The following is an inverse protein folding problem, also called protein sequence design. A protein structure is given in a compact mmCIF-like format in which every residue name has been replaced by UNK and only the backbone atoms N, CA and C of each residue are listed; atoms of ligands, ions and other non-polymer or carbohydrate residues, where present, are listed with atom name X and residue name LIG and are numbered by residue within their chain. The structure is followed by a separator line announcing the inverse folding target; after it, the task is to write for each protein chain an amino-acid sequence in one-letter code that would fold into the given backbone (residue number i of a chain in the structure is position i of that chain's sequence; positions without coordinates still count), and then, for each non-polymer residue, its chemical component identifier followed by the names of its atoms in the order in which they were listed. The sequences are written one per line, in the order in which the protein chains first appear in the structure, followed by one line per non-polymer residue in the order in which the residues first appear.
data_IF_953042715140
#
_entry.id   IF_953042715140
#
_cell.length_a   1.000
_cell.length_b   1.000
_cell.length_c   1.000
_cell.angle_alpha   90.00
_cell.angle_beta   90.00
_cell.angle_gamma   90.00
#
_symmetry.space_group_name_H-M   'P 1'
#
loop_
_entity.id
_entity.type
_entity.pdbx_description
1 polymer ?
#
# COMPACT_ATOMS: atom_id res chain seq x y z
N UNK A 1 15.13 14.47 15.85
CA UNK A 1 14.44 14.29 16.22
C UNK A 1 13.02 14.32 15.94
N UNK A 2 12.45 15.96 15.52
CA UNK A 2 11.42 16.39 14.79
C UNK A 2 10.67 15.14 13.37
N UNK A 3 11.65 14.78 12.99
CA UNK A 3 11.09 13.74 11.68
C UNK A 3 10.34 12.40 12.30
N UNK A 4 11.08 11.97 13.82
CA UNK A 4 10.88 11.02 14.49
C UNK A 4 9.52 11.09 15.11
N UNK A 5 9.57 12.23 15.31
CA UNK A 5 8.28 12.78 16.58
C UNK A 5 7.21 12.68 15.39
N UNK A 6 7.56 13.35 14.05
CA UNK A 6 6.42 13.53 12.86
C UNK A 6 5.56 12.51 12.29
N UNK A 7 6.60 11.49 12.21
CA UNK A 7 6.43 10.23 12.13
C UNK A 7 6.11 8.85 13.12
N UNK A 8 6.19 9.23 14.31
CA UNK A 8 5.03 8.09 15.12
C UNK A 8 3.81 9.14 15.47
N UNK A 9 4.12 10.41 15.48
CA UNK A 9 2.65 11.29 15.58
C UNK A 9 1.06 10.73 14.74
N UNK A 10 2.32 10.95 13.46
CA UNK A 10 1.59 10.48 12.01
C UNK A 10 0.79 9.00 12.41
N UNK A 11 1.82 7.85 12.56
CA UNK A 11 1.14 6.74 12.95
C UNK A 11 0.70 6.29 13.92
N UNK A 12 0.75 6.78 15.08
CA UNK A 12 -0.38 6.66 16.18
C UNK A 12 -1.67 7.57 15.91
N UNK A 13 -1.61 8.85 15.28
CA UNK A 13 -2.93 9.00 14.96
C UNK A 13 -4.04 8.44 14.12
N UNK A 14 -3.34 7.68 12.77
CA UNK A 14 -3.75 6.99 11.70
C UNK A 14 -4.29 5.52 12.44
N UNK A 15 -3.45 4.68 13.35
CA UNK A 15 -3.97 3.30 13.96
C UNK A 15 -5.09 3.64 14.95
N UNK A 16 -4.92 4.95 16.14
CA UNK A 16 -5.94 5.05 16.67
C UNK A 16 -6.95 6.36 16.12
N UNK A 17 -7.94 5.92 16.15
CA UNK A 17 -9.41 6.53 15.38
C UNK A 17 -9.80 7.31 16.47
N UNK A 18 -9.85 8.51 16.52
CA UNK A 18 -9.30 9.36 15.83
C UNK A 18 -9.03 10.74 16.71
N UNK A 19 -7.16 10.72 16.35
CA UNK A 19 -6.55 11.49 17.59
C UNK A 19 -5.96 12.42 16.52
N UNK A 20 -6.81 13.89 16.14
CA UNK A 20 -6.79 14.90 15.73
C UNK A 20 -5.98 15.47 16.65
N UNK A 21 -4.91 15.27 17.64
CA UNK A 21 -4.38 16.07 18.44
C UNK A 21 -3.07 15.69 18.09
N UNK A 22 -2.41 13.98 17.49
CA UNK A 22 -1.39 13.26 17.20
C UNK A 22 -1.68 14.03 15.63
N UNK A 23 -2.36 14.08 15.23
CA UNK A 23 -2.57 14.34 13.38
C UNK A 23 -1.75 15.68 13.19
N UNK A 24 -2.40 16.64 14.22
CA UNK A 24 -1.93 18.04 14.71
C UNK A 24 -0.62 18.03 14.85
N UNK A 25 -0.22 17.33 16.08
CA UNK A 25 1.41 17.01 16.45
C UNK A 25 2.57 16.68 15.13
N UNK A 26 2.26 15.72 14.42
CA UNK A 26 2.90 15.09 13.04
C UNK A 26 3.01 16.73 11.64
N UNK A 27 1.85 16.97 12.20
CA UNK A 27 1.94 17.77 10.69
C UNK A 27 2.69 19.05 11.48
N UNK A 28 2.63 19.67 12.48
CA UNK A 28 3.87 20.65 13.48
C UNK A 28 4.78 19.97 13.37
N UNK A 29 5.06 19.11 13.54
CA UNK A 29 6.62 18.07 13.49
C UNK A 29 6.93 18.49 12.48
N UNK A 30 6.16 17.79 11.13
CA UNK A 30 6.75 18.42 9.95
C UNK A 30 7.01 19.56 9.13
N UNK A 31 6.41 20.67 9.88
CA UNK A 31 6.20 21.83 9.80
C UNK A 31 7.57 22.29 10.31
N UNK A 32 7.74 22.31 11.05
CA UNK A 32 8.81 22.55 11.85
C UNK A 32 10.45 21.80 11.71
N UNK A 33 10.22 20.32 11.45
CA UNK A 33 11.26 20.04 10.93
C UNK A 33 11.64 20.69 9.43
N UNK A 34 10.53 20.94 8.75
CA UNK A 34 10.91 21.24 7.51
C UNK A 34 11.70 23.04 7.52
N UNK A 35 11.20 23.79 8.71
CA UNK A 35 11.75 25.07 8.73
C UNK A 35 13.33 25.24 9.23
N UNK A 36 13.09 23.98 10.08
CA UNK A 36 14.38 23.78 10.79
C UNK A 36 15.75 23.36 9.63
N UNK A 37 15.49 22.79 9.04
CA UNK A 37 16.23 22.13 8.03
C UNK A 37 17.07 23.05 7.21
N UNK A 38 15.48 24.16 6.70
CA UNK A 38 16.03 25.13 5.76
C UNK A 38 16.84 25.99 6.13
N UNK A 39 17.55 25.82 7.57
CA UNK A 39 18.26 26.99 8.01
C UNK A 39 19.32 26.55 9.03
N UNK A 40 19.73 25.15 8.82
CA UNK A 40 20.81 24.20 9.41
C UNK A 40 21.91 23.98 8.49
N UNK A 41 23.18 24.51 8.28
CA UNK A 41 24.40 24.44 7.63
C UNK A 41 24.64 23.03 6.92
N UNK A 42 24.46 22.20 7.67
CA UNK A 42 24.42 20.83 7.19
C UNK A 42 23.07 20.09 7.66
N UNK A 43 22.09 20.54 7.06
CA UNK A 43 20.72 19.62 6.40
C UNK A 43 21.15 17.99 6.46
N UNK A 44 20.01 17.58 7.55
CA UNK A 44 19.78 16.17 7.40
C UNK A 44 19.30 15.66 5.93
N UNK A 45 18.33 16.21 5.33
CA UNK A 45 17.68 16.54 4.42
C UNK A 45 18.04 17.59 3.44
N UNK A 46 19.07 16.92 2.54
CA UNK A 46 19.58 18.14 1.31
C UNK A 46 18.94 18.20 0.76
N UNK A 47 17.95 19.66 0.33
CA UNK A 47 17.01 19.78 -0.59
C UNK A 47 17.20 19.89 -1.92
N UNK A 48 18.57 19.84 -1.97
CA UNK A 48 19.34 20.21 -3.31
C UNK A 48 19.57 19.07 -4.16
N UNK A 49 19.34 17.97 -3.50
CA UNK A 49 18.97 16.01 -4.27
C UNK A 49 17.76 16.38 -5.02
N UNK A 50 16.51 17.05 -4.67
CA UNK A 50 15.11 16.47 -5.40
C UNK A 50 15.52 17.41 -7.04
N UNK A 51 16.30 18.03 -7.21
CA UNK A 51 17.02 18.98 -7.83
C UNK A 51 16.96 17.82 -8.94
N UNK A 52 17.63 17.16 -8.83
CA UNK A 52 17.85 15.88 -9.95
C UNK A 52 16.60 15.00 -10.24
N UNK A 53 16.28 15.31 -11.67
CA UNK A 53 15.11 14.80 -12.35
C UNK A 53 14.95 13.29 -11.70
N UNK A 54 16.20 12.46 -11.52
CA UNK A 54 15.87 11.13 -11.53
C UNK A 54 15.57 10.75 -10.36
N UNK A 55 16.59 11.93 -9.13
CA UNK A 55 16.55 11.26 -7.51
C UNK A 55 14.55 11.61 -7.60
N UNK A 56 13.87 12.50 -7.80
CA UNK A 56 12.68 12.85 -7.63
C UNK A 56 11.90 11.68 -8.42
N UNK A 57 12.04 11.91 -9.49
CA UNK A 57 11.53 10.64 -10.12
C UNK A 57 11.32 8.91 -9.24
N UNK A 58 12.85 9.08 -9.09
CA UNK A 58 12.71 7.46 -8.40
C UNK A 58 12.13 7.57 -6.81
N UNK A 59 12.31 8.54 -5.95
CA UNK A 59 11.07 8.82 -5.05
C UNK A 59 9.72 8.87 -5.38
N UNK A 60 9.06 9.46 -6.33
CA UNK A 60 7.99 9.75 -6.66
C UNK A 60 7.37 8.33 -6.82
N UNK A 61 8.42 7.04 -7.69
CA UNK A 61 7.99 6.07 -7.52
C UNK A 61 8.12 5.01 -6.55
N UNK A 62 8.75 5.30 -5.86
CA UNK A 62 8.88 4.61 -4.42
C UNK A 62 7.61 4.96 -3.59
N UNK A 63 7.10 6.34 -3.47
CA UNK A 63 6.12 6.49 -2.98
C UNK A 63 4.45 5.83 -3.58
N UNK A 64 4.50 5.88 -4.87
CA UNK A 64 3.23 5.32 -5.43
C UNK A 64 3.24 3.63 -5.48
N UNK A 65 4.52 3.07 -5.49
CA UNK A 65 4.55 1.42 -5.30
C UNK A 65 4.50 1.26 -4.02
N UNK A 66 5.32 1.95 -3.05
CA UNK A 66 5.12 1.36 -1.79
C UNK A 66 3.93 1.27 -1.24
N UNK A 67 2.91 2.66 -1.65
CA UNK A 67 1.73 2.40 -1.21
C UNK A 67 0.63 2.00 -1.87
N UNK A 68 0.72 1.46 -2.87
CA UNK A 68 0.11 0.20 -3.29
C UNK A 68 -0.11 -1.12 -2.77
N UNK A 69 1.59 -1.37 -2.74
CA UNK A 69 1.78 -2.68 -1.75
C UNK A 69 1.20 -2.97 -0.50
N UNK A 70 1.77 -1.64 0.22
CA UNK A 70 1.07 -1.76 1.36
C UNK A 70 -0.31 -1.57 1.40
N UNK A 71 -1.68 -1.19 0.52
CA UNK A 71 -2.87 -1.28 0.67
C UNK A 71 -2.92 -3.11 0.76
N UNK A 72 -2.25 -3.51 -0.38
CA UNK A 72 -2.37 -4.95 -1.10
C UNK A 72 -2.33 -5.98 0.36
N UNK A 73 -0.76 -5.90 1.26
CA UNK A 73 -0.37 -6.44 2.24
C UNK A 73 -0.92 -5.98 3.97
N UNK A 74 -1.78 -5.12 3.24
CA UNK A 74 -2.86 -4.66 4.84
C UNK A 74 -4.07 -4.70 4.98
N UNK A 75 -4.75 -5.44 3.30
CA UNK A 75 -5.78 -5.22 2.90
C UNK A 75 -6.33 -6.88 3.16
N UNK A 76 -5.75 -7.68 2.13
CA UNK A 76 -5.41 -9.00 2.05
C UNK A 76 -6.05 -10.09 3.13
N UNK A 77 -5.11 -10.10 4.80
CA UNK A 77 -5.22 -11.00 5.47
C UNK A 77 -6.56 -10.86 6.40
N UNK A 78 -7.27 -10.21 5.94
CA UNK A 78 -8.53 -9.18 6.36
C UNK A 78 -9.58 -9.93 5.13
N UNK A 79 -9.21 -10.08 4.25
CA UNK A 79 -10.09 -11.10 3.06
C UNK A 79 -9.41 -12.44 3.12
N UNK A 80 -8.37 -12.94 3.31
CA UNK A 80 -7.88 -14.44 3.88
C UNK A 80 -8.57 -15.43 5.10
N UNK A 81 -8.33 -14.53 6.50
CA UNK A 81 -9.18 -14.93 7.40
C UNK A 81 -11.11 -14.32 7.75
N UNK A 82 -11.55 -13.22 7.31
CA UNK A 82 -12.37 -13.39 7.52
C UNK A 82 -13.58 -13.42 6.51
N UNK A 83 -13.07 -13.64 5.29
CA UNK A 83 -14.25 -13.88 3.73
C UNK A 83 -13.52 -15.41 3.47
N UNK A 84 -12.53 -15.71 3.19
CA UNK A 84 -11.64 -17.01 2.81
C UNK A 84 -11.93 -18.09 4.25
N UNK A 85 -11.99 -17.76 5.76
CA UNK A 85 -12.00 -18.47 6.39
C UNK A 85 -10.61 -19.43 6.73
N UNK A 86 -9.29 -18.57 6.18
CA UNK A 86 -7.98 -19.01 6.71
C UNK A 86 -7.93 -18.70 7.89
N UNK A 87 -7.05 -19.71 8.62
CA UNK A 87 -6.32 -19.60 10.13
C UNK A 87 -5.02 -18.52 9.67
N UNK A 88 -4.71 -17.18 10.65
CA UNK A 88 -3.95 -16.43 11.24
C UNK A 88 -2.43 -16.94 9.91
N UNK A 89 -2.05 -18.44 10.14
CA UNK A 89 -0.83 -18.96 9.88
C UNK A 89 -1.02 -19.27 8.62
N UNK A 90 -2.57 -19.65 8.09
CA UNK A 90 -2.30 -20.02 6.43
C UNK A 90 -2.59 -18.37 5.52
N UNK A 91 -3.16 -17.86 6.53
CA UNK A 91 -3.11 -16.54 6.29
C UNK A 91 -1.57 -15.85 5.68
N UNK A 92 -0.70 -15.42 6.27
CA UNK A 92 0.37 -15.40 6.57
C UNK A 92 1.47 -16.76 5.64
N UNK A 93 0.98 -17.77 5.49
CA UNK A 93 1.70 -18.59 4.29
C UNK A 93 1.31 -18.71 3.05
N UNK A 94 -0.04 -17.98 2.68
CA UNK A 94 -0.63 -17.24 1.63
C UNK A 94 0.37 -16.01 0.81
N UNK A 95 0.98 -15.60 1.47
CA UNK A 95 2.29 -14.61 1.12
C UNK A 95 3.41 -15.28 0.52
N UNK A 96 3.74 -16.26 0.96
CA UNK A 96 5.25 -17.11 0.86
C UNK A 96 5.48 -17.02 -0.88
N UNK A 97 4.63 -16.65 -2.49
CA UNK A 97 4.97 -16.65 -3.66
C UNK A 97 5.49 -15.41 -3.89
N UNK A 98 5.19 -14.23 -3.12
CA UNK A 98 5.42 -12.91 -2.96
C UNK A 98 6.64 -13.10 -2.30
N UNK A 99 6.77 -13.47 -1.51
CA UNK A 99 8.53 -13.42 -1.07
C UNK A 99 9.32 -14.38 -1.35
N UNK A 100 8.89 -15.69 -1.63
CA UNK A 100 9.67 -16.82 -2.42
C UNK A 100 10.61 -15.90 -3.78
N UNK A 101 9.23 -15.19 -4.65
CA UNK A 101 9.70 -15.13 -5.92
C UNK A 101 10.70 -13.17 -5.87
N UNK A 102 10.64 -12.84 -4.72
CA UNK A 102 11.55 -11.53 -4.46
C UNK A 102 12.39 -11.87 -4.12
N UNK A 103 12.90 -12.75 -3.34
CA UNK A 103 13.91 -13.47 -2.96
C UNK A 103 15.05 -14.47 -3.91
N UNK A 104 14.06 -14.53 -5.00
CA UNK A 104 15.06 -15.70 -6.15
C UNK A 104 15.12 -14.94 -7.04
N UNK A 105 14.81 -13.93 -7.36
CA UNK A 105 14.98 -13.11 -8.34
C UNK A 105 16.02 -11.83 -8.38
N UNK A 106 15.77 -11.56 -6.91
CA UNK A 106 16.61 -10.19 -6.47
C UNK A 106 18.11 -10.03 -6.74
N UNK A 107 18.63 -11.13 -6.87
CA UNK A 107 20.22 -11.22 -7.79
C UNK A 107 20.13 -11.12 -8.85
N UNK A 108 19.40 -11.53 -10.17
CA UNK A 108 19.28 -11.31 -11.38
C UNK A 108 18.59 -9.63 -11.89
N UNK A 109 18.10 -9.16 -10.86
CA UNK A 109 17.32 -7.72 -11.34
C UNK A 109 18.25 -6.67 -11.07
N UNK A 110 19.36 -6.95 -10.46
CA UNK A 110 20.67 -5.84 -10.47
C UNK A 110 21.65 -5.91 -11.42
N UNK A 111 21.73 -7.24 -11.46
CA UNK A 111 22.22 -7.60 -12.79
C UNK A 111 21.99 -7.15 -14.25
N UNK A 112 20.22 -7.45 -14.23
CA UNK A 112 19.43 -6.58 -15.35
C UNK A 112 19.81 -5.41 -15.76
N UNK A 113 20.08 -4.23 -14.44
CA UNK A 113 19.82 -2.83 -14.77
C UNK A 113 20.85 -2.59 -15.32
N UNK A 114 22.42 -3.17 -14.57
CA UNK A 114 23.51 -3.14 -15.19
C UNK A 114 23.68 -2.95 -16.78
N UNK A 115 22.84 -3.84 -17.15
CA UNK A 115 22.86 -4.21 -18.65
C UNK A 115 21.94 -3.21 -19.57
N UNK A 116 21.09 -3.35 -19.41
CA UNK A 116 19.59 -2.63 -19.85
C UNK A 116 19.59 -1.33 -19.49
N UNK A 117 19.71 -0.60 -18.22
CA UNK A 117 19.83 0.49 -17.78
C UNK A 117 18.73 0.48 -16.86
N UNK A 118 18.43 1.46 -16.18
CA UNK A 118 17.24 1.32 -14.53
C UNK A 118 15.93 1.70 -15.38
N UNK A 119 15.43 2.56 -16.82
CA UNK A 119 14.51 2.64 -16.85
C UNK A 119 13.74 1.88 -17.43
N UNK A 120 13.57 0.48 -18.15
CA UNK A 120 13.03 -0.82 -18.59
C UNK A 120 12.73 -0.82 -17.43
N UNK A 121 13.56 -1.69 -16.00
CA UNK A 121 13.13 -1.95 -14.69
C UNK A 121 12.05 -1.32 -14.41
N UNK A 122 12.66 0.16 -14.18
CA UNK A 122 11.15 0.32 -13.44
C UNK A 122 9.89 0.91 -13.84
N UNK A 123 9.57 0.81 -15.45
CA UNK A 123 8.65 0.78 -16.46
C UNK A 123 7.93 -0.54 -15.90
N UNK A 124 8.45 -1.50 -16.55
CA UNK A 124 7.84 -2.87 -16.74
C UNK A 124 7.61 -3.84 -15.23
N UNK A 125 8.53 -3.24 -14.30
CA UNK A 125 8.37 -3.89 -12.88
C UNK A 125 6.91 -3.62 -12.20
N UNK A 126 6.89 -2.10 -12.19
CA UNK A 126 5.66 -1.66 -11.67
C UNK A 126 4.51 -1.66 -12.83
N UNK A 127 4.48 -1.79 -13.59
CA UNK A 127 3.22 -2.65 -14.75
C UNK A 127 2.88 -3.68 -14.32
N UNK A 128 3.78 -4.72 -14.00
CA UNK A 128 3.79 -6.32 -13.76
C UNK A 128 2.91 -6.20 -12.39
N UNK A 129 3.55 -5.45 -11.32
CA UNK A 129 3.13 -5.28 -10.21
C UNK A 129 1.27 -4.83 -10.21
N UNK A 130 1.34 -4.10 -11.36
CA UNK A 130 -0.34 -3.60 -11.07
C UNK A 130 -1.26 -4.76 -11.52
N UNK A 131 -0.47 -5.35 -12.95
CA UNK A 131 -1.41 -7.00 -13.34
C UNK A 131 -1.08 -7.42 -11.75
N UNK A 132 -0.39 -7.82 -11.01
CA UNK A 132 -0.39 -8.74 -10.23
C UNK A 132 -1.51 -7.91 -9.01
N UNK A 133 -1.74 -6.89 -8.84
CA UNK A 133 -2.78 -6.43 -7.70
C UNK A 133 -4.37 -6.17 -8.23
N UNK A 134 -4.27 -5.96 -9.89
CA UNK A 134 -5.65 -6.04 -10.72
C UNK A 134 -6.41 -7.52 -10.33
N UNK A 135 -5.01 -8.86 -10.71
CA UNK A 135 -5.70 -10.43 -10.67
C UNK A 135 -6.19 -10.59 -8.94
N UNK A 136 -5.51 -9.59 -8.33
CA UNK A 136 -6.26 -9.79 -6.87
C UNK A 136 -7.39 -8.89 -6.02
N UNK A 137 -8.14 -8.29 -7.24
CA UNK A 137 -9.20 -7.76 -7.12
C UNK A 137 -10.67 -8.45 -7.40
N UNK A 138 -9.96 -9.66 -8.76
CA UNK A 138 -10.93 -10.86 -9.53
C UNK A 138 -11.39 -11.87 -8.69
N UNK A 139 -11.13 -12.28 -7.23
CA UNK A 139 -11.48 -13.61 -6.45
C UNK A 139 -12.97 -13.06 -5.81
N UNK A 140 -13.67 -14.52 -5.90
CA UNK A 140 -14.73 -13.76 -4.73
C UNK A 140 -15.07 -14.43 -3.55
N UNK A 141 -15.42 -14.83 -3.28
CA UNK A 141 -16.08 -15.68 -1.43
C UNK A 141 -15.81 -17.13 -1.54
N UNK A 142 -14.55 -17.98 -1.33
CA UNK A 142 -14.34 -19.44 -1.85
C UNK A 142 -13.65 -19.63 -3.05
N UNK A 143 -13.31 -20.93 -3.37
CA UNK A 143 -12.73 -21.45 -4.39
C UNK A 143 -11.01 -21.58 -4.19
N UNK A 144 -10.32 -21.92 -4.87
CA UNK A 144 -8.97 -22.77 -4.72
C UNK A 144 -8.25 -21.66 -4.61
N UNK A 145 -6.80 -21.33 -3.71
CA UNK A 145 -6.31 -20.41 -3.71
C UNK A 145 -5.18 -20.66 -4.58
N UNK A 146 -4.84 -21.67 -5.79
CA UNK A 146 -4.20 -21.58 -6.50
C UNK A 146 -4.05 -21.31 -7.89
N UNK A 147 -5.76 -20.90 -7.66
CA UNK A 147 -6.29 -20.17 -9.06
C UNK A 147 -7.12 -18.88 -8.82
N UNK A 148 -7.15 -18.34 -7.66
CA UNK A 148 -7.88 -17.21 -7.25
C UNK A 148 -6.41 -16.35 -7.01
N UNK A 149 -5.80 -16.00 -5.95
CA UNK A 149 -4.43 -15.40 -5.47
C UNK A 149 -3.56 -15.74 -5.35
N UNK A 150 -2.82 -17.00 -5.70
CA UNK A 150 -1.50 -17.13 -5.85
C UNK A 150 -0.85 -16.84 -7.30
N UNK A 151 -1.67 -16.71 -8.25
CA UNK A 151 -1.28 -15.69 -9.18
C UNK A 151 -1.28 -14.53 -9.53
N UNK A 152 -1.72 -13.91 -8.75
CA UNK A 152 -1.88 -12.45 -8.27
C UNK A 152 -0.67 -12.06 -7.37
N UNK A 153 -0.69 -13.12 -6.63
CA UNK A 153 0.93 -12.81 -5.49
C UNK A 153 1.67 -13.20 -6.24
N UNK A 154 2.05 -14.22 -7.22
CA UNK A 154 3.46 -14.40 -7.87
C UNK A 154 3.71 -12.99 -8.86
N UNK A 155 2.67 -12.52 -9.35
CA UNK A 155 2.82 -11.75 -10.41
C UNK A 155 3.24 -10.49 -10.05
N UNK A 156 2.73 -10.40 -8.18
CA UNK A 156 2.95 -9.28 -7.57
C UNK A 156 4.19 -9.07 -7.04
N UNK A 157 4.74 -10.56 -6.72
CA UNK A 157 6.08 -10.56 -6.67
C UNK A 157 7.15 -10.56 -7.52
N UNK A 158 7.16 -11.09 -8.83
CA UNK A 158 8.12 -10.84 -10.04
C UNK A 158 7.75 -9.13 -10.15
N UNK A 159 6.99 -8.35 -10.31
CA UNK A 159 6.94 -7.34 -10.48
C UNK A 159 7.81 -6.25 -9.55
N UNK A 160 7.77 -6.38 -8.50
CA UNK A 160 8.58 -5.79 -6.89
C UNK A 160 9.87 -6.50 -7.22
N UNK A 161 10.06 -7.87 -7.44
CA UNK A 161 11.61 -8.45 -7.70
C UNK A 161 12.76 -7.31 -8.78
N UNK A 162 11.85 -7.30 -10.05
CA UNK A 162 12.32 -6.03 -11.15
C UNK A 162 12.28 -4.89 -10.78
N UNK A 163 12.00 -4.31 -9.69
CA UNK A 163 11.66 -3.05 -9.53
C UNK A 163 12.37 -2.72 -8.34
N UNK A 164 12.44 -3.12 -7.53
CA UNK A 164 13.24 -2.91 -6.14
C UNK A 164 14.42 -2.50 -5.81
N UNK A 165 15.49 -3.32 -6.69
CA UNK A 165 17.15 -3.54 -6.77
C UNK A 165 17.32 -2.09 -7.61
N UNK A 166 16.76 -2.05 -9.08
CA UNK A 166 17.00 -0.56 -9.69
C UNK A 166 16.87 0.37 -9.51
N UNK A 167 15.30 0.03 -8.40
CA UNK A 167 15.09 1.76 -7.76
C UNK A 167 15.89 2.02 -6.37
N UNK A 168 16.45 1.29 -5.96
CA UNK A 168 17.66 1.78 -4.95
C UNK A 168 18.75 2.04 -5.37
N UNK A 169 19.01 1.71 -6.69
CA UNK A 169 20.44 2.01 -7.47
C UNK A 169 20.26 3.43 -7.78
N UNK A 170 18.97 3.52 -8.80
CA UNK A 170 18.74 4.81 -9.16
C UNK A 170 18.60 5.83 -8.07
N UNK A 171 18.46 5.61 -6.92
CA UNK A 171 18.30 6.75 -5.76
C UNK A 171 19.38 7.11 -5.53
N UNK A 172 20.54 5.65 -5.29
CA UNK A 172 21.82 6.25 -5.07
C UNK A 172 23.17 6.91 -5.89
N UNK A 173 22.43 6.27 -7.09
CA UNK A 173 23.44 6.93 -8.40
C UNK A 173 22.71 7.93 -8.72
N UNK A 174 22.07 8.58 -8.43
CA UNK A 174 21.17 9.91 -9.09
C UNK A 174 21.38 11.40 -7.87
N UNK A 175 22.94 11.06 -6.87
CA UNK A 175 23.47 12.45 -6.80
C UNK A 175 24.55 12.44 -6.64
N UNK A 176 25.41 13.50 -6.92
CA UNK A 176 26.17 14.07 -7.66
C UNK A 176 27.16 13.52 -6.74
N UNK A 177 27.34 13.97 -4.75
CA UNK A 177 28.30 14.00 -4.07
C UNK A 177 28.31 12.70 -3.15
N UNK A 178 29.14 11.62 -3.56
CA UNK A 178 28.62 10.31 -2.27
C UNK A 178 28.59 10.59 -0.97
N UNK A 179 28.80 11.38 -0.41
CA UNK A 179 28.73 11.84 1.26
C UNK A 179 27.58 12.20 1.32
N UNK A 180 26.74 12.66 0.59
CA UNK A 180 25.01 12.51 0.80
C UNK A 180 24.45 10.81 0.44
N UNK A 181 25.18 10.04 0.23
CA UNK A 181 24.69 8.68 0.49
C UNK A 181 23.68 8.08 1.10
N UNK A 182 24.15 8.30 2.30
CA UNK A 182 23.51 8.41 3.76
C UNK A 182 21.92 8.99 3.54
N UNK A 183 22.18 10.70 3.55
CA UNK A 183 21.00 10.77 3.22
C UNK A 183 19.88 10.56 2.25
N UNK A 184 20.53 10.18 1.01
CA UNK A 184 19.32 9.87 0.12
C UNK A 184 18.80 8.54 0.20
N UNK A 185 19.79 7.69 0.74
CA UNK A 185 18.58 6.21 1.48
C UNK A 185 18.08 6.46 2.46
N UNK A 186 18.52 7.46 3.61
CA UNK A 186 17.61 7.79 4.50
C UNK A 186 15.98 8.37 4.10
N UNK A 187 16.23 9.18 2.87
CA UNK A 187 15.17 9.84 2.30
C UNK A 187 13.82 8.41 1.61
N UNK A 188 15.05 7.91 0.43
CA UNK A 188 13.73 6.63 -0.22
C UNK A 188 13.06 5.99 0.90
N UNK A 189 14.11 5.06 2.11
CA UNK A 189 13.61 4.85 3.56
C UNK A 189 12.02 5.55 3.92
N UNK A 190 12.31 6.54 4.27
CA UNK A 190 11.09 7.90 5.49
C UNK A 190 10.15 7.63 3.80
N UNK A 191 10.02 8.00 3.17
CA UNK A 191 8.95 8.00 1.34
C UNK A 191 8.73 6.53 1.47
N UNK A 192 9.63 5.14 1.68
CA UNK A 192 8.50 4.23 1.46
C UNK A 192 7.92 3.64 2.82
N UNK A 193 8.09 3.86 3.60
CA UNK A 193 7.31 4.36 5.23
C UNK A 193 6.16 4.98 5.08
N UNK A 194 6.16 6.29 4.74
CA UNK A 194 5.11 7.39 4.97
C UNK A 194 4.17 7.05 3.39
N UNK A 195 4.38 6.43 2.73
CA UNK A 195 3.86 6.00 1.76
C UNK A 195 2.59 4.71 2.24
N UNK A 196 2.93 3.85 2.80
CA UNK A 196 2.52 2.55 3.00
C UNK A 196 1.34 3.31 4.60
N UNK A 197 2.20 3.54 5.66
CA UNK A 197 1.16 4.70 6.50
C UNK A 197 -0.14 5.73 5.89
N UNK A 198 0.76 6.72 5.10
CA UNK A 198 -0.76 7.45 4.06
C UNK A 198 -1.38 6.60 3.53
N UNK A 199 -1.18 5.26 2.73
CA UNK A 199 -2.24 4.55 1.78
C UNK A 199 -3.27 3.56 2.83
N UNK A 200 -2.60 2.95 4.12
CA UNK A 200 -3.21 2.73 4.84
C UNK A 200 -4.49 3.17 5.66
N UNK A 201 -3.89 4.57 6.11
CA UNK A 201 -5.15 5.24 6.74
C UNK A 201 -6.18 5.92 5.70
N UNK A 202 -5.37 6.08 4.02
CA UNK A 202 -6.65 7.45 3.21
C UNK A 202 -7.47 5.97 2.64
N UNK A 203 -6.73 4.55 2.48
CA UNK A 203 -7.97 3.77 2.03
C UNK A 203 -8.87 2.90 3.02
N UNK A 204 -8.28 2.86 4.65
CA UNK A 204 -8.92 2.57 5.46
C UNK A 204 -10.59 3.03 5.46
N UNK A 205 -10.32 4.50 5.16
CA UNK A 205 -11.29 5.60 5.04
C UNK A 205 -12.08 5.03 4.04
N UNK A 206 -11.89 5.23 3.04
CA UNK A 206 -12.52 5.09 1.43
C UNK A 206 -13.34 3.23 1.75
N UNK A 207 -12.44 2.25 2.24
CA UNK A 207 -13.07 1.05 2.69
C UNK A 207 -14.84 1.45 3.63
N UNK A 208 -14.34 1.80 4.84
CA UNK A 208 -15.36 2.32 5.37
C UNK A 208 -16.37 2.95 5.11
N UNK A 209 -15.65 3.82 4.62
CA UNK A 209 -17.00 4.97 3.54
C UNK A 209 -18.23 3.70 2.69
N UNK A 210 -17.34 3.22 1.80
CA UNK A 210 -17.72 2.24 0.66
C UNK A 210 -18.40 0.66 1.12
N UNK A 211 -17.79 0.40 1.93
CA UNK A 211 -18.59 -0.96 3.14
C UNK A 211 -19.76 -0.36 3.52
N UNK A 212 -19.83 0.91 4.04
CA UNK A 212 -20.90 1.43 4.84
C UNK A 212 -22.17 1.61 3.63
N UNK A 213 -21.84 2.40 2.36
CA UNK A 213 -22.83 2.54 1.45
C UNK A 213 -23.35 1.15 0.56
N UNK A 214 -22.66 0.17 0.42
CA UNK A 214 -22.92 -1.36 -0.15
C UNK A 214 -23.97 -1.84 0.96
N UNK A 215 -23.33 -2.07 2.19
CA UNK A 215 -23.96 -2.44 2.95
C UNK A 215 -25.70 -1.98 3.13
N UNK A 216 -25.65 -0.78 3.71
CA UNK A 216 -26.95 0.29 3.70
C UNK A 216 -28.02 -0.03 2.40
N UNK A 217 -27.56 0.09 1.29
CA UNK A 217 -28.02 -0.60 0.25
C UNK A 217 -28.32 -1.81 -0.02
N UNK A 218 -27.82 -2.96 0.90
CA UNK A 218 -28.42 -4.32 0.35
C UNK A 218 -28.99 -4.30 1.62
N UNK A 219 -29.29 -3.77 2.95
CA UNK A 219 -30.02 -3.84 4.27
C UNK A 219 -31.55 -2.97 3.81
N UNK A 220 -31.51 -2.38 2.89
CA UNK A 220 -32.79 -1.47 2.41
C UNK A 220 -33.46 -2.52 2.71
N UNK A 221 -34.08 -3.39 2.21
CA UNK A 221 -35.18 -3.99 2.55
C UNK A 221 -35.24 -4.84 3.99
N UNK A 222 -34.14 -4.69 4.92
CA UNK A 222 -34.37 -5.18 6.58
C UNK A 222 -35.19 -3.89 7.07
N UNK A 223 -35.31 -3.86 8.27
CA UNK A 223 -36.06 -2.87 9.64
C UNK A 223 -34.94 -1.80 9.61
N UNK A 224 -35.62 -0.50 10.03
CA UNK A 224 -34.86 0.37 10.16
C UNK A 224 -33.94 0.04 11.75
N UNK A 225 -34.40 -0.84 12.79
CA UNK A 225 -33.72 -0.71 13.98
C UNK A 225 -32.79 -2.37 13.47
N UNK A 226 -32.77 -3.17 12.61
CA UNK A 226 -31.53 -3.77 12.32
C UNK A 226 -30.28 -3.37 11.31
N UNK A 227 -30.98 -2.38 10.81
CA UNK A 227 -29.89 -1.54 9.49
C UNK A 227 -29.54 -0.60 10.65
N UNK A 228 -29.86 0.20 11.59
CA UNK A 228 -29.47 1.11 12.69
C UNK A 228 -27.85 0.50 13.24
N UNK A 229 -28.57 -0.80 13.80
CA UNK A 229 -27.58 -1.60 14.71
C UNK A 229 -26.25 -2.34 14.11
N UNK A 230 -26.38 -2.76 12.53
CA UNK A 230 -24.83 -3.20 11.63
C UNK A 230 -24.48 -1.68 11.18
N UNK A 231 -25.31 -0.87 10.81
CA UNK A 231 -24.26 0.21 10.61
C UNK A 231 -23.94 1.44 11.39
N UNK A 232 -24.09 0.91 13.14
CA UNK A 232 -23.44 1.22 13.87
C UNK A 232 -21.74 0.73 14.32
N UNK A 233 -22.16 -0.35 13.66
CA UNK A 233 -20.61 -1.14 13.50
C UNK A 233 -19.57 -0.95 12.08
N UNK A 234 -19.87 -0.10 11.57
CA UNK A 234 -19.16 0.00 10.28
C UNK A 234 -17.95 -0.15 10.23
N UNK A 235 -17.28 0.52 11.26
CA UNK A 235 -15.80 0.73 11.26
C UNK A 235 -15.12 -0.82 11.66
N UNK A 236 -16.05 -1.94 12.25
CA UNK A 236 -15.79 -3.08 12.08
C UNK A 236 -15.19 -3.72 10.75
N UNK A 237 -15.95 -3.06 9.77
CA UNK A 237 -15.91 -3.66 8.12
C UNK A 237 -16.58 -5.01 8.31
N UNK A 238 -15.49 -6.34 8.09
CA UNK A 238 -15.59 -7.41 7.85
C UNK A 238 -16.25 -7.95 9.30
N UNK A 239 -15.86 -7.59 10.26
CA UNK A 239 -15.79 -8.32 11.77
C UNK A 239 -17.50 -8.12 12.38
N UNK A 240 -18.25 -6.81 11.68
CA UNK A 240 -19.55 -6.70 12.09
C UNK A 240 -20.39 -7.75 12.18
N UNK A 241 -20.83 -8.46 13.57
CA UNK A 241 -21.66 -9.39 13.57
C UNK A 241 -23.40 -9.16 13.49
N UNK A 242 -24.18 -10.02 13.29
CA UNK A 242 -25.45 -9.59 13.31
C UNK A 242 -26.05 -10.12 14.73
N UNK A 243 -27.19 -8.97 14.64
CA UNK A 243 -27.94 -9.22 16.28
C UNK A 243 -27.63 -10.42 16.25
N UNK A 244 -28.11 -10.97 17.65
CA UNK A 244 -28.17 -12.50 18.27
C UNK A 244 -29.30 -12.94 18.07
N UNK A 245 -30.54 -12.08 17.96
CA UNK A 245 -31.53 -11.91 18.43
C UNK A 245 -32.70 -12.18 17.33
N UNK A 246 -31.73 -12.48 15.75
CA UNK A 246 -32.54 -12.64 14.85
C UNK A 246 -32.68 -13.96 14.75
N UNK A 247 -33.73 -14.02 13.90
CA UNK A 247 -34.04 -15.91 13.51
C UNK A 247 -33.18 -16.37 12.08
N UNK A 248 -32.91 -17.44 11.76
CA UNK A 248 -31.83 -18.14 10.98
C UNK A 248 -31.47 -17.71 9.81
N UNK A 249 -32.58 -17.07 9.20
CA UNK A 249 -32.98 -16.63 8.08
C UNK A 249 -32.36 -14.99 7.32
N UNK A 250 -32.95 -14.33 8.81
CA UNK A 250 -32.53 -13.00 8.79
C UNK A 250 -30.98 -13.12 8.96
N UNK A 251 -30.67 -13.84 9.93
CA UNK A 251 -29.13 -13.77 10.11
C UNK A 251 -28.39 -14.24 8.90
N UNK A 252 -28.51 -14.93 8.15
CA UNK A 252 -27.92 -15.47 6.79
C UNK A 252 -28.14 -14.13 6.47
N UNK A 253 -29.07 -13.82 5.73
CA UNK A 253 -29.26 -12.24 4.39
C UNK A 253 -28.81 -11.49 5.36
N UNK A 254 -28.48 -10.71 6.47
CA UNK A 254 -27.44 -10.03 7.19
C UNK A 254 -25.75 -9.86 7.22
N UNK A 255 -25.50 -11.26 7.54
CA UNK A 255 -24.25 -11.92 7.15
C UNK A 255 -23.67 -11.88 5.46
N UNK A 256 -24.30 -12.65 4.36
CA UNK A 256 -24.07 -12.44 3.19
C UNK A 256 -24.05 -10.75 2.82
N UNK A 257 -24.91 -9.83 3.35
CA UNK A 257 -24.70 -8.45 3.11
C UNK A 257 -23.39 -7.72 3.45
N UNK A 258 -22.88 -8.34 4.44
CA UNK A 258 -21.54 -7.80 5.35
C UNK A 258 -20.71 -8.17 4.28
N UNK A 259 -20.34 -9.61 4.27
CA UNK A 259 -19.19 -10.47 3.27
C UNK A 259 -19.44 -9.92 2.17
N UNK A 260 -20.59 -9.87 1.15
CA UNK A 260 -20.30 -9.55 0.21
C UNK A 260 -20.14 -7.54 0.14
N UNK A 261 -20.30 -6.52 0.96
CA UNK A 261 -19.99 -5.32 0.88
C UNK A 261 -18.64 -5.18 1.40
N UNK A 262 -18.12 -5.93 2.06
CA UNK A 262 -16.50 -6.26 2.46
C UNK A 262 -15.73 -6.53 1.10
N UNK A 263 -16.02 -7.57 0.50
CA UNK A 263 -15.21 -7.97 -0.86
C UNK A 263 -15.66 -6.51 -2.00
N UNK A 264 -16.81 -5.83 -1.61
CA UNK A 264 -16.54 -4.99 -2.51
C UNK A 264 -15.96 -3.59 -1.92
N UNK A 265 -15.54 -3.31 -0.83
CA UNK A 265 -14.43 -2.64 -0.12
C UNK A 265 -13.21 -3.12 -1.03
N UNK A 266 -12.95 -4.36 -0.48
CA UNK A 266 -11.56 -5.14 -0.61
C UNK A 266 -10.73 -4.87 -2.32
N UNK A 267 -12.18 -4.90 -2.97
CA UNK A 267 -11.75 -4.66 -4.58
C UNK A 267 -11.65 -3.29 -4.94
N UNK A 268 -12.16 -2.00 -4.40
CA UNK A 268 -11.60 -1.02 -4.71
C UNK A 268 -10.16 -1.16 -4.11
N UNK A 269 -9.81 -1.39 -3.04
CA UNK A 269 -8.92 -1.21 -2.63
C UNK A 269 -7.99 -1.73 -3.57
N UNK A 270 -8.03 -3.11 -3.65
CA UNK A 270 -7.01 -3.79 -4.66
C UNK A 270 -6.54 -3.24 -6.41
N UNK A 271 -7.87 -2.72 -6.52
CA UNK A 271 -7.78 -1.92 -7.71
C UNK A 271 -7.18 -0.42 -7.63
N UNK A 272 -7.35 0.32 -6.46
CA UNK A 272 -7.21 1.49 -6.31
C UNK A 272 -5.20 1.40 -6.23
N UNK A 273 -4.94 0.02 -5.39
CA UNK A 273 -3.51 -0.51 -5.62
C UNK A 273 -2.98 -0.32 -6.85
N UNK A 274 -3.89 -1.49 -8.03
CA UNK A 274 -3.10 -1.45 -9.45
C UNK A 274 -3.08 -0.13 -9.72
N UNK A 275 -4.18 0.68 -9.91
CA UNK A 275 -3.97 2.12 -10.29
C UNK A 275 -2.76 3.05 -9.83
N UNK A 276 -2.25 2.90 -8.45
CA UNK A 276 -1.02 3.38 -8.25
C UNK A 276 0.15 3.12 -8.65
N UNK A 277 0.05 1.76 -8.58
CA UNK A 277 1.76 0.78 -8.73
C UNK A 277 2.03 1.38 -10.35
N UNK A 278 0.50 1.20 -11.58
CA UNK A 278 0.57 1.75 -12.82
C UNK A 278 0.85 3.22 -13.03
N UNK A 279 0.75 4.36 -12.23
CA UNK A 279 1.15 5.33 -11.98
C UNK A 279 2.17 5.43 -11.62
N UNK A 280 3.06 4.60 -10.94
CA UNK A 280 4.48 4.48 -10.30
C UNK A 280 5.10 4.42 -11.80
N UNK A 281 4.54 3.43 -12.46
CA UNK A 281 5.79 3.42 -13.86
C UNK A 281 5.80 4.60 -14.60
N UNK A 282 4.49 5.35 -14.44
CA UNK A 282 4.81 6.43 -15.55
C UNK A 282 5.39 7.61 -14.86
N UNK A 283 5.89 7.45 -13.44
CA UNK A 283 6.63 8.69 -12.53
C UNK A 283 8.68 8.34 -13.26
N UNK A 284 8.69 6.96 -13.82
CA UNK A 284 10.14 6.20 -13.99
C UNK A 284 10.18 7.08 -15.45
N UNK A 285 9.48 7.80 -16.35
CA UNK A 285 9.58 8.29 -17.64
C UNK A 285 11.10 9.25 -17.83
N UNK A 286 10.72 10.25 -17.12
CA UNK A 286 11.96 10.87 -16.86
C UNK A 286 13.15 10.43 -16.79
N UNK A 287 13.23 9.31 -16.57
CA UNK A 287 14.77 8.27 -16.00
C UNK A 287 15.35 7.98 -16.60
N UNK A 288 16.63 9.23 -16.99
CA UNK A 288 17.45 8.83 -18.70
C UNK A 288 18.35 7.88 -18.47
N UNK A 289 18.26 6.85 -19.22
CA UNK A 289 19.43 6.01 -19.29
C UNK A 289 20.67 6.72 -19.96
N UNK A 290 21.51 7.01 -18.43
CA UNK A 290 22.80 7.62 -18.60
C UNK A 290 24.16 6.43 -19.96
N UNK A 291 24.10 6.86 -20.83
CA UNK A 291 24.80 6.57 -21.46
C UNK A 291 26.49 6.19 -20.89
N UNK A 292 26.71 5.79 -20.17
CA UNK A 292 27.99 5.56 -19.61
C UNK A 292 28.87 5.67 -21.19
N UNK A 293 29.89 6.65 -21.47
CA UNK A 293 31.03 6.47 -22.45
C UNK A 293 32.00 6.97 -21.58
#
# INVERSE_FOLDING_TARGET
FLITIALAALTYALIEAPQYAALGLSVIAFIAFAILERRTDHPIVPLTLFRSRAFTAANALTLLLYAALSIAVFFLPFDFIQLQKYSPAQAGAAFLPLVVTMSLFSRWTGALADRIGPRLPLIGGPLTAAIGLGLLAVPGIGGSYWTTFFPGLLVLGVGMAITVAPLTTTVMTSIDDERHAGAASGINNAISRAAGLLAIALFGAISIVAFARDLDRRLGRETPAIRSSILAQKTKLVEAEPPRNLDGATRARVRGAIEASFLRAFRIDMLAAAALAFAAAATALPIQVSSRR
#
